data_IF_988936131420
#
_entry.id   IF_988936131420
#
_cell.length_a   1.000
_cell.length_b   1.000
_cell.length_c   1.000
_cell.angle_alpha   90.00
_cell.angle_beta   90.00
_cell.angle_gamma   90.00
#
_symmetry.space_group_name_H-M   'P 1'
#
loop_
_entity.id
_entity.type
_entity.pdbx_description
1 polymer ?
#
# COMPACT_ATOMS: atom_id res chain seq x y z
N UNK A 1 -2.78 9.40 13.70
CA UNK A 1 -3.11 7.74 14.00
C UNK A 1 -3.70 8.18 12.33
N UNK A 2 -5.20 8.44 12.69
CA UNK A 2 -5.91 8.24 11.13
C UNK A 2 -5.59 8.90 9.71
N UNK A 3 -4.36 10.08 9.63
CA UNK A 3 -4.27 10.79 8.35
C UNK A 3 -3.21 9.65 7.88
N UNK A 4 -2.32 8.98 8.80
CA UNK A 4 -1.37 7.92 8.26
C UNK A 4 -2.45 6.06 7.88
N UNK A 5 -3.35 6.12 8.20
CA UNK A 5 -4.27 5.10 7.89
C UNK A 5 -4.89 5.18 6.41
N UNK A 6 -5.73 6.55 6.53
CA UNK A 6 -6.71 7.02 5.65
C UNK A 6 -5.61 6.98 4.61
N UNK A 7 -4.87 7.52 4.40
CA UNK A 7 -3.80 8.26 3.28
C UNK A 7 -3.70 6.62 2.46
N UNK A 8 -2.92 5.85 3.06
CA UNK A 8 -2.47 4.28 2.17
C UNK A 8 -4.01 3.90 1.55
N UNK A 9 -4.91 3.54 2.43
CA UNK A 9 -6.09 3.25 1.77
C UNK A 9 -6.79 3.44 1.17
N UNK A 10 -6.74 4.98 0.80
CA UNK A 10 -7.68 5.67 -0.46
C UNK A 10 -6.81 5.42 -1.52
N UNK A 11 -5.48 5.94 -1.71
CA UNK A 11 -4.37 5.57 -2.79
C UNK A 11 -4.62 4.08 -3.04
N UNK A 12 -5.03 3.06 -2.49
CA UNK A 12 -4.40 1.63 -2.81
C UNK A 12 -6.38 1.43 -4.24
N UNK A 13 -6.98 1.88 -2.62
CA UNK A 13 -8.32 1.26 -3.46
C UNK A 13 -9.06 2.27 -4.58
N UNK A 14 -8.54 3.44 -4.70
CA UNK A 14 -9.03 4.44 -5.50
C UNK A 14 -8.00 4.85 -6.62
N UNK A 15 -6.94 5.49 -5.97
CA UNK A 15 -6.03 6.14 -6.98
C UNK A 15 -5.17 5.52 -7.78
N UNK A 16 -4.87 4.10 -7.26
CA UNK A 16 -4.45 3.10 -8.11
C UNK A 16 -4.81 2.64 -9.37
N UNK A 17 -6.88 2.24 -8.73
CA UNK A 17 -7.20 1.66 -9.94
C UNK A 17 -7.47 2.51 -11.26
N UNK A 18 -7.30 4.18 -10.57
CA UNK A 18 -7.69 4.84 -12.00
C UNK A 18 -6.62 5.46 -12.69
N UNK A 19 -5.38 5.12 -12.08
CA UNK A 19 -4.13 5.19 -12.52
C UNK A 19 -3.91 3.99 -13.02
N UNK A 20 -4.32 2.86 -13.35
CA UNK A 20 -3.78 1.90 -14.09
C UNK A 20 -4.15 2.20 -14.98
N UNK A 21 -6.06 2.35 -14.85
CA UNK A 21 -7.34 2.71 -15.93
C UNK A 21 -6.85 3.58 -16.84
N UNK A 22 -5.93 4.76 -16.82
CA UNK A 22 -5.88 5.59 -17.15
C UNK A 22 -4.20 5.44 -18.16
N UNK A 23 -3.97 4.69 -18.19
CA UNK A 23 -2.89 3.62 -18.50
C UNK A 23 -3.05 2.76 -19.68
N UNK A 24 -4.06 2.38 -19.59
CA UNK A 24 -4.53 1.26 -20.92
C UNK A 24 -4.37 -0.13 -20.21
N UNK A 25 -4.34 -0.39 -18.63
CA UNK A 25 -4.70 -1.84 -18.36
C UNK A 25 -6.07 -2.83 -18.61
N UNK A 26 -6.26 -3.83 -18.28
CA UNK A 26 -7.27 -4.54 -17.92
C UNK A 26 -7.95 -4.26 -17.38
N UNK A 27 -9.04 -3.90 -17.06
CA UNK A 27 -9.75 -3.51 -15.18
C UNK A 27 -10.36 -5.20 -14.47
N UNK A 28 -9.82 -6.38 -15.28
CA UNK A 28 -9.89 -7.83 -14.96
C UNK A 28 -8.73 -7.72 -13.99
N UNK A 29 -7.60 -7.64 -14.46
CA UNK A 29 -6.28 -7.69 -14.07
C UNK A 29 -6.15 -6.81 -12.85
N UNK A 30 -6.82 -5.00 -12.72
CA UNK A 30 -6.44 -4.20 -12.15
C UNK A 30 -7.36 -4.37 -10.52
N UNK A 31 -8.90 -5.16 -10.89
CA UNK A 31 -9.32 -5.82 -9.90
C UNK A 31 -8.79 -7.09 -8.75
N UNK A 32 -7.86 -8.20 -10.04
CA UNK A 32 -7.22 -9.42 -9.08
C UNK A 32 -6.05 -8.40 -7.92
N UNK A 33 -5.78 -7.56 -8.57
CA UNK A 33 -4.69 -7.06 -8.12
C UNK A 33 -4.33 -6.29 -7.28
N UNK A 34 -5.59 -5.37 -7.26
CA UNK A 34 -5.70 -4.31 -5.74
C UNK A 34 -6.75 -5.45 -4.83
N UNK A 35 -7.80 -6.00 -4.94
CA UNK A 35 -8.22 -7.34 -4.04
C UNK A 35 -7.09 -7.86 -3.24
N UNK A 36 -6.08 -8.85 -3.99
CA UNK A 36 -4.75 -9.33 -3.35
C UNK A 36 -4.02 -7.90 -2.33
N UNK A 37 -4.04 -6.68 -2.93
CA UNK A 37 -2.67 -6.04 -2.11
C UNK A 37 -3.78 -5.55 -0.80
N UNK A 38 -5.39 -5.75 -1.34
CA UNK A 38 -6.15 -5.37 0.39
C UNK A 38 -6.06 -6.39 1.43
N UNK A 39 -6.05 -7.44 0.96
CA UNK A 39 -5.88 -8.85 2.15
C UNK A 39 -5.18 -8.43 3.44
N UNK A 40 -3.95 -7.51 3.15
CA UNK A 40 -3.24 -7.21 4.87
C UNK A 40 -4.40 -6.68 5.77
N UNK A 41 -5.14 -6.02 5.04
CA UNK A 41 -6.22 -5.14 5.91
C UNK A 41 -6.81 -6.05 6.11
N UNK A 42 -7.88 -6.96 5.47
CA UNK A 42 -8.23 -7.77 6.46
C UNK A 42 -8.34 -8.44 7.17
N UNK A 43 -6.81 -9.22 7.46
CA UNK A 43 -6.29 -9.60 7.96
C UNK A 43 -5.55 -8.79 9.18
N UNK A 44 -5.58 -7.70 9.12
CA UNK A 44 -5.14 -6.79 10.58
C UNK A 44 -5.05 -7.68 12.18
N UNK A 45 -6.55 -8.39 12.60
CA UNK A 45 -6.59 -8.94 13.38
C UNK A 45 -5.59 -10.04 14.03
N UNK A 46 -4.99 -11.05 12.71
CA UNK A 46 -4.00 -12.08 13.30
C UNK A 46 -2.40 -10.59 13.69
N UNK A 47 -1.43 -9.70 12.84
CA UNK A 47 -0.58 -9.11 13.48
C UNK A 47 -0.39 -7.85 14.45
N UNK A 48 -1.91 -7.20 14.61
CA UNK A 48 -2.06 -6.41 15.63
C UNK A 48 -1.41 -6.71 17.16
N UNK A 49 -1.92 -7.55 18.05
CA UNK A 49 -1.02 -8.50 18.81
C UNK A 49 -0.01 -8.47 19.11
N UNK A 50 0.69 -8.90 17.78
CA UNK A 50 2.04 -8.92 17.37
C UNK A 50 2.93 -7.75 18.01
N UNK A 51 2.57 -6.62 17.02
CA UNK A 51 2.89 -5.41 17.01
C UNK A 51 3.10 -4.29 18.50
N UNK A 52 1.78 -5.00 18.79
CA UNK A 52 1.77 -4.27 20.78
C UNK A 52 2.43 -4.85 21.26
N UNK A 53 3.25 -6.66 21.07
CA UNK A 53 4.18 -7.33 21.66
C UNK A 53 5.73 -6.32 21.55
N UNK A 54 5.74 -6.12 20.69
CA UNK A 54 7.16 -5.60 20.34
C UNK A 54 8.26 -4.51 20.41
N UNK A 55 7.24 -3.27 20.43
CA UNK A 55 7.71 -1.80 20.68
C UNK A 55 6.58 -1.13 20.92
N UNK A 56 6.81 0.85 21.37
CA UNK A 56 6.34 1.48 21.59
C UNK A 56 4.94 2.30 20.44
N UNK A 57 3.72 2.46 20.88
CA UNK A 57 3.17 2.66 19.90
C UNK A 57 3.46 4.20 18.83
N UNK A 58 4.58 4.84 19.48
CA UNK A 58 5.08 6.32 18.99
C UNK A 58 6.11 5.26 17.83
N UNK A 59 6.73 4.04 17.80
CA UNK A 59 7.87 3.64 17.31
C UNK A 59 7.16 3.35 15.66
N UNK A 60 6.08 2.63 15.50
CA UNK A 60 5.27 2.17 14.33
C UNK A 60 4.82 3.13 14.24
N UNK A 61 4.03 4.24 14.48
CA UNK A 61 3.79 5.43 13.65
C UNK A 61 4.55 6.20 12.90
N UNK A 62 5.75 6.42 13.26
CA UNK A 62 6.87 6.89 12.91
C UNK A 62 7.34 6.26 11.50
N UNK A 63 7.68 4.82 11.85
CA UNK A 63 8.05 4.07 10.67
C UNK A 63 7.07 3.54 9.59
N UNK A 64 5.78 3.69 9.93
CA UNK A 64 4.78 3.44 8.86
C UNK A 64 4.56 4.76 8.02
N UNK A 65 5.13 6.19 8.49
CA UNK A 65 5.01 7.20 7.63
C UNK A 65 6.53 7.20 6.53
N UNK A 66 7.23 6.91 7.36
CA UNK A 66 8.98 6.99 6.52
C UNK A 66 8.28 5.52 5.42
N UNK A 67 7.62 4.61 5.80
CA UNK A 67 7.72 3.68 5.02
C UNK A 67 6.49 3.94 3.96
N UNK A 68 5.55 4.61 4.25
CA UNK A 68 4.73 4.74 3.24
C UNK A 68 5.47 5.96 2.30
N UNK A 69 6.43 7.38 3.10
CA UNK A 69 6.86 8.25 2.44
C UNK A 69 7.84 7.57 1.12
N UNK A 70 8.47 6.72 1.56
CA UNK A 70 9.35 6.21 1.18
C UNK A 70 8.89 5.24 -0.74
N UNK A 71 7.70 4.87 -0.30
CA UNK A 71 6.97 3.77 -0.87
C UNK A 71 6.54 4.67 -2.47
N UNK A 72 5.72 5.72 -1.80
CA UNK A 72 5.16 6.79 -2.94
C UNK A 72 6.24 7.58 -3.61
N UNK A 73 7.30 7.82 -2.99
CA UNK A 73 8.04 8.10 -3.90
C UNK A 73 9.06 7.20 -4.88
N UNK A 74 9.19 5.93 -4.10
CA UNK A 74 9.43 5.07 -5.38
C UNK A 74 8.65 4.24 -6.39
N UNK A 75 7.16 4.72 -5.82
CA UNK A 75 6.31 4.32 -6.89
C UNK A 75 6.06 5.43 -8.10
N UNK A 76 6.17 6.55 -8.21
CA UNK A 76 6.65 7.88 -8.52
C UNK A 76 7.68 7.47 -9.55
N UNK A 77 9.09 6.77 -9.41
CA UNK A 77 10.19 6.35 -10.28
C UNK A 77 9.82 5.15 -11.25
N UNK A 78 9.02 4.20 -10.30
CA UNK A 78 8.48 3.00 -10.97
C UNK A 78 7.70 3.19 -12.24
N UNK A 79 7.10 4.27 -12.19
CA UNK A 79 6.00 4.81 -13.61
C UNK A 79 6.86 4.68 -15.11
N UNK A 80 8.33 4.88 -14.61
CA UNK A 80 9.54 4.99 -16.00
C UNK A 80 9.83 3.85 -16.54
N UNK A 81 9.37 2.93 -15.62
CA UNK A 81 10.10 1.70 -15.96
C UNK A 81 9.20 0.35 -17.07
N UNK A 82 9.82 0.03 -18.11
CA UNK A 82 8.68 -0.92 -19.07
C UNK A 82 8.03 -1.94 -18.53
N UNK A 83 8.38 -2.34 -17.01
CA UNK A 83 7.50 -2.94 -16.24
C UNK A 83 7.26 -2.55 -14.94
N UNK A 84 6.14 -1.28 -15.27
CA UNK A 84 5.91 -0.24 -13.81
C UNK A 84 4.51 -0.64 -13.59
N UNK A 85 3.83 -1.63 -14.48
CA UNK A 85 2.55 -2.42 -13.92
C UNK A 85 2.99 -3.00 -12.36
N UNK A 86 3.89 -4.05 -13.02
CA UNK A 86 4.32 -5.21 -11.89
C UNK A 86 4.91 -4.53 -10.44
N UNK A 87 5.65 -3.44 -11.54
CA UNK A 87 6.67 -3.16 -10.08
C UNK A 87 5.92 -2.33 -8.87
N UNK A 88 4.89 -1.02 -9.72
CA UNK A 88 3.83 -0.10 -9.09
C UNK A 88 2.98 -1.29 -7.98
N UNK A 89 2.57 -2.74 -8.09
CA UNK A 89 1.91 -3.42 -7.47
C UNK A 89 2.47 -4.20 -6.64
N UNK A 90 4.13 -4.53 -6.38
CA UNK A 90 4.70 -5.22 -5.33
C UNK A 90 5.13 -3.72 -4.32
N UNK A 91 5.39 -2.66 -4.57
CA UNK A 91 5.39 -1.44 -4.02
C UNK A 91 4.12 -0.79 -3.44
N UNK A 92 2.79 -0.85 -3.54
CA UNK A 92 1.68 -1.09 -3.25
C UNK A 92 1.42 -2.14 -2.15
N UNK A 93 1.74 -2.78 -2.55
CA UNK A 93 2.28 -4.00 -1.64
C UNK A 93 2.46 -4.00 -0.27
N UNK A 94 3.54 -3.27 -0.64
CA UNK A 94 4.24 -3.29 0.91
C UNK A 94 3.54 -1.90 1.44
N UNK A 95 2.90 -0.61 0.93
CA UNK A 95 2.61 0.26 1.35
C UNK A 95 1.00 0.05 2.00
N UNK A 96 0.59 -0.98 1.63
CA UNK A 96 -0.56 -1.46 1.93
C UNK A 96 -0.68 -2.52 3.79
N UNK A 97 0.74 -3.13 3.84
CA UNK A 97 1.20 -4.14 5.02
C UNK A 97 1.76 -3.04 5.70
N UNK A 98 2.17 -1.25 5.21
CA UNK A 98 2.96 -0.69 6.16
C UNK A 98 1.48 -0.19 6.70
N UNK A 99 0.45 0.47 5.96
CA UNK A 99 -0.66 1.08 5.77
C UNK A 99 -2.09 0.12 7.25
N UNK A 100 -1.58 -1.20 7.24
CA UNK A 100 -2.26 -1.51 8.13
C UNK A 100 -1.86 -2.07 9.58
N UNK A 101 -0.71 -1.74 9.84
CA UNK A 101 0.17 -2.18 11.02
C UNK A 101 -0.19 -0.09 11.48
#
# INVERSE_FOLDING_TARGET
VYFAMGLPFVVLNMVSVLMFKGLGIDDAQIAMWTSLIMLPWTLKFLWSPFLEMFKTKKFFVVLTQLITGAGFAQVALALHLPAFFAVCIALLAIIAFSGAT
#
